data_IF_033309606450
#
_entry.id   IF_033309606450
#
_cell.length_a   1.000
_cell.length_b   1.000
_cell.length_c   1.000
_cell.angle_alpha   90.00
_cell.angle_beta   90.00
_cell.angle_gamma   90.00
#
_symmetry.space_group_name_H-M   'P 1'
#
loop_
_entity.id
_entity.type
_entity.pdbx_description
1 polymer ?
#
# COMPACT_ATOMS: atom_id res chain seq x y z
N UNK A 1 -12.14 16.47 12.03
CA UNK A 1 -10.78 16.05 11.62
C UNK A 1 -10.73 14.83 10.79
N UNK A 2 -10.11 14.21 12.07
CA UNK A 2 -9.39 12.86 12.17
C UNK A 2 -9.99 11.29 11.23
N UNK A 3 -11.93 11.48 10.96
CA UNK A 3 -12.27 10.76 10.20
C UNK A 3 -12.24 10.84 9.03
N UNK A 4 -11.80 12.14 8.06
CA UNK A 4 -11.49 12.23 6.84
C UNK A 4 -9.86 11.82 6.72
N UNK A 5 -9.34 12.04 7.42
CA UNK A 5 -7.70 11.19 7.15
C UNK A 5 -8.26 9.45 7.01
N UNK A 6 -9.42 8.94 8.06
CA UNK A 6 -9.41 7.70 8.23
C UNK A 6 -9.94 7.06 6.71
N UNK A 7 -10.75 7.92 6.67
CA UNK A 7 -11.55 7.74 5.03
C UNK A 7 -10.89 7.83 3.37
N UNK A 8 -9.47 8.51 3.83
CA UNK A 8 -9.00 9.06 2.76
C UNK A 8 -7.72 7.67 2.56
N UNK A 9 -7.14 7.42 3.89
CA UNK A 9 -6.40 6.23 4.17
C UNK A 9 -7.26 4.82 3.60
N UNK A 10 -8.41 4.64 3.84
CA UNK A 10 -9.40 3.54 3.40
C UNK A 10 -8.99 3.31 2.26
N UNK A 11 -9.47 4.74 1.26
CA UNK A 11 -9.88 4.46 -0.28
C UNK A 11 -8.63 4.34 -0.62
N UNK A 12 -7.19 4.64 -0.36
CA UNK A 12 -6.10 4.57 -0.64
C UNK A 12 -5.84 3.29 -0.79
N UNK A 13 -6.19 2.61 0.29
CA UNK A 13 -5.83 1.29 0.78
C UNK A 13 -6.59 0.38 0.12
N UNK A 14 -7.60 0.70 -0.45
CA UNK A 14 -8.65 -0.10 -1.42
C UNK A 14 -8.37 -0.02 -2.88
N UNK A 15 -7.97 1.27 -3.41
CA UNK A 15 -7.24 1.54 -4.40
C UNK A 15 -5.55 0.41 -4.55
N UNK A 16 -4.68 0.94 -3.67
CA UNK A 16 -3.86 -0.13 -3.97
C UNK A 16 -3.85 -1.46 -4.03
N UNK A 17 -4.78 -2.11 -3.59
CA UNK A 17 -4.95 -3.40 -3.14
C UNK A 17 -5.58 -3.67 -4.83
N UNK A 18 -6.71 -3.23 -5.24
CA UNK A 18 -7.39 -3.19 -6.50
C UNK A 18 -5.90 -3.45 -7.96
N UNK A 19 -5.06 -2.43 -7.45
CA UNK A 19 -3.99 -2.33 -8.63
C UNK A 19 -3.54 -3.65 -8.30
N UNK A 20 -3.08 -4.19 -7.39
CA UNK A 20 -2.16 -5.14 -6.85
C UNK A 20 -2.59 -6.71 -7.47
N UNK A 21 -4.47 -6.53 -7.41
CA UNK A 21 -5.17 -7.47 -7.98
C UNK A 21 -4.91 -7.36 -9.69
N UNK A 22 -5.03 -6.74 -10.12
CA UNK A 22 -4.79 -5.60 -11.49
C UNK A 22 -3.78 -6.71 -11.78
N UNK A 23 -2.41 -6.42 -11.45
CA UNK A 23 -0.97 -6.54 -11.92
C UNK A 23 -0.85 -8.36 -11.95
N UNK A 24 -2.06 -8.85 -10.68
CA UNK A 24 -1.57 -9.98 -10.81
C UNK A 24 -2.14 -10.80 -12.38
N UNK A 25 -3.44 -10.46 -12.27
CA UNK A 25 -4.49 -10.57 -13.62
C UNK A 25 -3.71 -10.39 -14.75
N UNK A 26 -2.82 -9.07 -15.04
CA UNK A 26 -1.88 -9.03 -16.33
C UNK A 26 -0.98 -9.68 -16.00
N UNK A 27 -0.12 -10.07 -15.49
CA UNK A 27 0.72 -11.13 -15.46
C UNK A 27 0.33 -13.05 -15.41
N UNK A 28 -0.64 -12.84 -15.74
CA UNK A 28 -1.58 -14.08 -16.54
C UNK A 28 -1.73 -14.44 -17.70
N UNK A 29 -1.91 -12.78 -18.08
CA UNK A 29 -2.84 -12.59 -19.14
C UNK A 29 -1.13 -12.33 -19.97
N UNK A 30 0.02 -12.39 -19.83
CA UNK A 30 1.34 -11.79 -20.23
C UNK A 30 1.37 -10.22 -20.56
N UNK A 31 0.48 -9.33 -20.09
CA UNK A 31 -0.19 -7.72 -20.15
C UNK A 31 1.39 -7.32 -19.42
N UNK A 32 1.36 -6.07 -19.86
CA UNK A 32 2.34 -4.94 -19.49
C UNK A 32 2.19 -4.96 -17.73
N UNK A 33 2.96 -4.94 -17.13
CA UNK A 33 3.02 -5.10 -15.04
C UNK A 33 3.13 -3.69 -14.63
N UNK A 34 2.24 -3.70 -13.66
CA UNK A 34 2.49 -2.20 -13.42
C UNK A 34 3.46 -1.69 -12.40
N UNK A 35 4.52 -0.73 -13.37
CA UNK A 35 5.66 -0.09 -12.37
C UNK A 35 5.63 -0.43 -10.95
N UNK A 36 6.48 -0.87 -10.13
CA UNK A 36 6.65 -1.03 -8.57
C UNK A 36 6.72 0.22 -8.42
N UNK A 37 7.32 1.33 -8.99
CA UNK A 37 7.32 2.85 -8.66
C UNK A 37 5.68 3.21 -8.31
N UNK A 38 5.02 3.07 -9.34
CA UNK A 38 3.60 3.44 -8.71
C UNK A 38 2.72 2.68 -7.85
N UNK A 39 2.93 1.90 -7.28
CA UNK A 39 2.58 0.87 -6.20
C UNK A 39 3.30 1.74 -5.13
N UNK A 40 4.17 1.74 -5.41
CA UNK A 40 5.16 2.56 -4.07
C UNK A 40 4.24 4.14 -4.27
N UNK A 41 4.60 4.55 -4.62
CA UNK A 41 4.28 5.88 -4.52
C UNK A 41 2.60 6.14 -4.17
N UNK A 42 1.61 5.28 -4.59
CA UNK A 42 0.14 5.33 -3.81
C UNK A 42 0.21 4.39 -2.43
N UNK A 43 1.34 3.63 -2.00
CA UNK A 43 1.50 3.39 -0.83
C UNK A 43 1.65 4.23 -0.05
N UNK A 44 2.67 5.24 -0.29
CA UNK A 44 3.23 6.27 0.23
C UNK A 44 2.18 7.59 0.76
N UNK A 45 1.00 7.43 -0.04
CA UNK A 45 0.12 8.70 0.27
C UNK A 45 -0.86 7.99 0.94
N UNK A 46 -0.72 6.70 1.61
CA UNK A 46 -1.83 6.18 2.51
C UNK A 46 -2.26 4.91 2.21
N UNK A 47 -1.54 4.61 1.34
CA UNK A 47 -2.52 3.11 0.38
C UNK A 47 -1.36 1.91 1.69
N UNK A 48 -0.34 2.31 2.23
CA UNK A 48 0.18 1.30 2.61
C UNK A 48 0.05 0.15 3.31
N UNK A 49 -0.99 0.07 3.86
CA UNK A 49 -2.10 -0.90 4.89
C UNK A 49 -3.07 -1.96 3.86
N UNK A 50 -3.40 -1.32 2.55
CA UNK A 50 -3.75 -2.40 1.55
C UNK A 50 -2.45 -3.07 0.57
N UNK A 51 -1.41 -2.10 0.27
CA UNK A 51 -0.47 -2.43 -0.37
C UNK A 51 0.11 -3.63 1.01
N UNK A 52 0.21 -3.92 1.72
CA UNK A 52 0.61 -4.92 2.86
C UNK A 52 -0.33 -6.28 2.57
N UNK A 53 -1.92 -5.62 2.78
CA UNK A 53 -2.94 -6.87 2.57
C UNK A 53 -2.81 -7.42 0.84
N UNK A 54 -2.78 -6.67 0.08
CA UNK A 54 -2.79 -7.28 -1.14
C UNK A 54 -1.39 -7.83 -1.51
N UNK A 55 0.06 -8.04 -0.49
CA UNK A 55 1.29 -8.50 -0.76
C UNK A 55 0.79 -10.15 0.10
N UNK A 56 0.19 -9.91 1.07
CA UNK A 56 -0.60 -10.88 1.74
C UNK A 56 -1.12 -12.09 0.86
N UNK A 57 -2.54 -11.55 0.68
CA UNK A 57 -3.67 -11.73 0.01
C UNK A 57 -3.03 -12.50 -1.45
N UNK A 58 -2.51 -11.51 -2.50
CA UNK A 58 -2.36 -12.34 -3.90
C UNK A 58 -0.66 -12.79 -3.68
N UNK A 59 -0.32 -12.93 -2.68
CA UNK A 59 1.27 -13.61 -2.59
C UNK A 59 2.01 -13.29 -3.69
N UNK A 60 1.79 -11.73 -3.54
CA UNK A 60 2.31 -10.82 -4.72
C UNK A 60 4.01 -10.80 -4.19
N UNK A 61 5.00 -11.06 -5.08
CA UNK A 61 6.08 -10.32 -4.82
C UNK A 61 6.69 -10.24 -3.33
N UNK A 62 6.43 -11.34 -2.39
CA UNK A 62 6.70 -11.23 -1.22
C UNK A 62 8.25 -11.49 -1.06
N UNK A 63 9.12 -12.26 -1.95
CA UNK A 63 9.97 -12.55 -2.10
C UNK A 63 11.14 -11.88 -2.61
N UNK A 64 10.50 -10.24 -3.20
CA UNK A 64 11.48 -8.98 -3.85
C UNK A 64 11.16 -8.00 -2.36
N UNK A 65 12.86 -8.22 -2.25
CA UNK A 65 13.17 -7.08 -1.03
C UNK A 65 12.57 -5.89 -0.68
N UNK A 66 12.36 -5.04 -1.53
CA UNK A 66 12.05 -4.11 -2.28
C UNK A 66 10.68 -4.01 -1.49
N UNK A 67 9.87 -5.23 -1.92
CA UNK A 67 8.31 -4.79 -1.32
C UNK A 67 8.17 -5.35 -0.28
N UNK A 68 9.06 -6.64 0.54
CA UNK A 68 9.32 -7.02 1.77
C UNK A 68 9.59 -5.99 2.53
N UNK A 69 10.58 -5.24 2.69
CA UNK A 69 11.04 -4.32 3.33
C UNK A 69 10.07 -2.87 3.31
N UNK A 70 9.90 -2.32 1.92
CA UNK A 70 9.39 -0.85 1.73
C UNK A 70 8.00 -1.00 2.04
N UNK A 71 7.60 -1.65 2.30
CA UNK A 71 5.52 -1.73 2.61
C UNK A 71 5.23 -1.29 4.11
N UNK A 72 6.22 -2.60 4.97
CA UNK A 72 6.01 -2.24 6.26
C UNK A 72 6.83 -1.35 6.88
N UNK A 73 7.79 -0.52 6.32
CA UNK A 73 8.56 0.55 6.65
C UNK A 73 7.80 1.58 6.40
N UNK A 74 7.08 1.90 5.42
CA UNK A 74 6.05 2.88 5.21
C UNK A 74 5.01 2.91 5.54
N UNK A 75 4.24 1.65 6.17
CA UNK A 75 3.76 1.55 7.32
C UNK A 75 3.66 1.58 8.63
N UNK A 76 5.28 1.64 9.22
CA UNK A 76 5.27 2.23 9.85
C UNK A 76 5.69 3.48 10.31
N UNK A 77 6.40 4.39 9.36
CA UNK A 77 6.04 5.77 9.25
C UNK A 77 5.25 6.27 9.35
N UNK A 78 3.63 5.99 8.32
CA UNK A 78 2.48 6.59 8.68
C UNK A 78 1.96 6.11 9.72
N UNK A 79 2.14 5.22 10.71
CA UNK A 79 1.91 4.77 12.04
C UNK A 79 2.28 5.79 12.83
N UNK A 80 3.87 5.91 12.83
CA UNK A 80 4.35 7.21 13.86
C UNK A 80 4.01 8.35 13.73
N UNK A 81 3.34 8.99 12.40
CA UNK A 81 3.41 10.11 11.97
C UNK A 81 1.75 10.75 12.62
N UNK A 82 1.16 9.12 12.51
CA UNK A 82 -0.31 9.24 12.80
C UNK A 82 -0.71 9.40 14.44
N UNK A 83 0.34 8.75 15.50
CA UNK A 83 0.83 8.85 16.60
C UNK A 83 1.21 10.03 17.44
N UNK A 84 2.25 11.14 16.07
CA UNK A 84 2.88 12.07 16.87
C UNK A 84 1.85 13.16 16.81
N UNK A 85 0.82 12.82 15.85
CA UNK A 85 -0.36 14.20 15.01
C UNK A 85 -1.30 14.14 16.62
N UNK A 86 -1.79 12.14 16.85
CA UNK A 86 -2.87 12.44 18.01
C UNK A 86 -2.54 12.96 19.09
N UNK A 87 -0.82 13.15 19.56
CA UNK A 87 -0.11 13.74 20.81
C UNK A 87 0.03 14.90 20.90
N UNK A 88 -0.18 15.70 19.97
CA UNK A 88 0.14 17.04 19.88
C UNK A 88 -1.29 17.46 20.04
N UNK A 89 -2.72 17.24 19.32
CA UNK A 89 -4.00 17.66 19.75
C UNK A 89 -4.05 17.00 21.02
#
# INVERSE_FOLDING_TARGET
>A
MWYALLAFIIVESVILLVLMKLDKSRAKRKEWRISEKTLFTIAIFGGACGGVLGMYFFRHKTKHNSFAFGFPLLAAIHIYILVSTYSII
#
